data_IF_212395153993
#
_entry.id   IF_212395153993
#
_cell.length_a   1.000
_cell.length_b   1.000
_cell.length_c   1.000
_cell.angle_alpha   90.00
_cell.angle_beta   90.00
_cell.angle_gamma   90.00
#
_symmetry.space_group_name_H-M   'P 1'
#
loop_
_entity.id
_entity.type
_entity.pdbx_description
1 polymer ?
#
# COMPACT_ATOMS: atom_id res chain seq x y z
N UNK A 1 -37.23 -14.22 4.11
CA UNK A 1 -35.77 -13.29 4.54
C UNK A 1 -35.30 -12.62 3.23
N UNK A 2 -35.70 -11.20 3.28
CA UNK A 2 -34.71 -10.67 2.47
C UNK A 2 -33.19 -10.61 2.68
N UNK A 3 -32.38 -10.57 1.74
CA UNK A 3 -30.90 -10.70 2.00
C UNK A 3 -30.92 -9.19 2.47
N UNK A 4 -29.76 -9.30 4.05
CA UNK A 4 -29.42 -7.93 4.43
C UNK A 4 -28.20 -7.78 3.60
N UNK A 5 -27.94 -8.29 2.18
CA UNK A 5 -26.70 -8.14 1.47
C UNK A 5 -26.65 -6.81 0.82
N UNK A 6 -25.93 -5.91 0.89
CA UNK A 6 -25.47 -4.42 0.53
C UNK A 6 -25.47 -4.85 -1.22
N UNK A 7 -25.83 -4.33 -2.48
CA UNK A 7 -25.65 -4.51 -3.77
C UNK A 7 -24.05 -4.19 -3.89
N UNK A 8 -23.79 -4.20 -4.98
CA UNK A 8 -22.18 -3.99 -5.07
C UNK A 8 -21.94 -2.40 -5.63
N UNK A 9 -22.91 -1.35 -5.81
CA UNK A 9 -22.96 -0.03 -5.52
C UNK A 9 -22.41 0.41 -4.11
N UNK A 10 -23.67 0.34 -3.10
CA UNK A 10 -23.15 0.24 -1.78
C UNK A 10 -21.69 -0.53 -1.12
N UNK A 11 -21.80 -1.89 -1.75
CA UNK A 11 -20.43 -2.11 -0.93
C UNK A 11 -19.26 -1.19 -1.97
N UNK A 12 -19.13 -0.61 -3.22
CA UNK A 12 -18.13 -0.34 -3.47
C UNK A 12 -17.92 1.31 -2.55
N UNK A 13 -19.33 2.17 -2.31
CA UNK A 13 -19.57 2.86 -1.66
C UNK A 13 -18.85 2.79 -0.71
N UNK A 14 -18.99 1.46 0.58
CA UNK A 14 -18.29 1.55 1.29
C UNK A 14 -16.92 0.97 1.75
N UNK A 15 -16.60 0.13 0.42
CA UNK A 15 -15.15 0.02 0.24
C UNK A 15 -14.13 1.14 0.08
N UNK A 16 -14.79 2.38 -0.76
CA UNK A 16 -14.09 3.46 -0.59
C UNK A 16 -14.11 4.45 0.39
N UNK A 17 -15.34 4.48 1.02
CA UNK A 17 -15.19 4.89 2.24
C UNK A 17 -14.71 4.36 3.55
N UNK A 18 -14.19 3.15 3.81
CA UNK A 18 -13.08 2.60 4.92
C UNK A 18 -12.14 3.01 3.98
N UNK A 19 -11.54 3.19 2.51
CA UNK A 19 -10.09 3.61 2.48
C UNK A 19 -9.74 4.61 2.39
N UNK A 20 -10.54 5.00 2.70
CA UNK A 20 -10.80 7.56 3.03
C UNK A 20 -10.57 7.59 4.72
N UNK A 21 -11.21 6.77 5.30
CA UNK A 21 -11.47 7.11 6.41
C UNK A 21 -10.24 6.26 7.57
N UNK A 22 -10.24 5.09 6.98
CA UNK A 22 -8.89 4.30 7.65
C UNK A 22 -9.28 3.59 9.09
N UNK A 23 -10.52 3.03 9.16
CA UNK A 23 -11.55 2.68 10.63
C UNK A 23 -10.46 1.63 11.10
N UNK A 24 -10.12 1.49 12.09
CA UNK A 24 -9.54 -0.06 13.02
C UNK A 24 -10.26 -0.66 12.64
N UNK A 25 -10.06 -1.70 12.52
CA UNK A 25 -10.65 -3.27 11.60
C UNK A 25 -11.55 -3.72 13.33
N UNK A 26 -13.00 -4.79 13.31
CA UNK A 26 -13.31 -5.44 14.39
C UNK A 26 -12.39 -6.79 14.06
N UNK A 27 -11.83 -7.06 14.93
CA UNK A 27 -10.82 -7.86 15.20
C UNK A 27 -11.12 -9.32 15.16
N UNK A 28 -12.38 -9.65 15.33
CA UNK A 28 -12.99 -11.06 15.31
C UNK A 28 -13.54 -10.94 13.50
N UNK A 29 -13.75 -9.92 13.49
CA UNK A 29 -14.51 -10.35 11.86
C UNK A 29 -13.07 -10.28 10.95
N UNK A 30 -12.42 -9.19 11.45
CA UNK A 30 -11.15 -9.65 10.39
C UNK A 30 -10.61 -11.48 10.54
N UNK A 31 -10.24 -11.75 11.74
CA UNK A 31 -9.81 -12.91 11.78
C UNK A 31 -10.69 -14.14 11.12
N UNK A 32 -12.02 -13.82 11.39
CA UNK A 32 -13.25 -14.54 10.35
C UNK A 32 -13.05 -14.33 8.83
N UNK A 33 -12.66 -13.30 8.56
CA UNK A 33 -12.43 -13.11 6.77
C UNK A 33 -10.72 -13.58 6.66
N UNK A 34 -10.74 -13.37 7.23
CA UNK A 34 -9.32 -14.26 6.68
C UNK A 34 -8.52 -15.82 6.83
N UNK A 35 -9.41 -16.09 7.68
CA UNK A 35 -10.01 -17.75 7.74
C UNK A 35 -10.84 -18.45 6.48
N UNK A 36 -12.05 -17.20 6.18
CA UNK A 36 -12.94 -17.75 5.07
C UNK A 36 -11.82 -17.21 3.43
N UNK A 37 -11.27 -16.22 3.78
CA UNK A 37 -10.33 -16.38 2.40
C UNK A 37 -9.04 -17.29 2.54
N UNK A 38 -8.73 -18.12 3.14
CA UNK A 38 -7.85 -19.03 3.61
C UNK A 38 -8.64 -20.50 3.16
N UNK A 39 -9.78 -20.85 3.58
CA UNK A 39 -10.43 -22.19 3.03
C UNK A 39 -10.65 -22.05 1.24
N UNK A 40 -11.03 -20.90 0.77
CA UNK A 40 -10.84 -20.55 -0.38
C UNK A 40 -9.59 -20.57 -0.96
N UNK A 41 -8.81 -20.22 -0.96
CA UNK A 41 -6.86 -20.61 -1.06
C UNK A 41 -6.90 -21.72 -1.12
N UNK A 42 -7.21 -22.60 -0.30
CA UNK A 42 -6.92 -24.36 -0.12
C UNK A 42 -7.27 -25.24 -0.71
N UNK A 43 -8.28 -24.49 -0.95
CA UNK A 43 -9.74 -25.48 -2.34
C UNK A 43 -8.82 -24.95 -3.38
N UNK A 44 -8.57 -23.85 -3.54
CA UNK A 44 -7.95 -23.53 -5.02
C UNK A 44 -6.21 -23.82 -5.19
N UNK A 45 -5.35 -24.35 -4.11
CA UNK A 45 -4.33 -24.80 -4.05
C UNK A 45 -3.70 -23.20 -4.20
N UNK A 46 -4.22 -22.30 -4.19
CA UNK A 46 -3.13 -21.09 -4.19
C UNK A 46 -2.27 -20.50 -2.65
N UNK A 47 -1.50 -20.87 -3.09
CA UNK A 47 -0.03 -20.54 -2.22
C UNK A 47 -0.05 -18.90 -2.08
N UNK A 48 -0.27 -18.81 -0.85
CA UNK A 48 -0.57 -17.43 -0.02
C UNK A 48 0.55 -16.94 0.91
N UNK A 49 0.66 -15.84 0.78
CA UNK A 49 1.55 -15.08 3.13
C UNK A 49 0.86 -14.22 2.95
N UNK A 50 1.11 -13.93 4.40
CA UNK A 50 0.59 -12.54 5.13
C UNK A 50 1.94 -11.71 4.72
N UNK A 51 1.43 -10.32 4.37
CA UNK A 51 2.55 -9.27 4.45
C UNK A 51 2.27 -8.09 5.01
N UNK A 52 2.98 -6.91 5.01
CA UNK A 52 2.98 -5.95 5.94
C UNK A 52 1.93 -5.99 7.13
N UNK A 53 1.13 -5.02 7.72
CA UNK A 53 0.90 -4.93 8.83
C UNK A 53 0.21 -6.63 9.71
N UNK A 54 -0.51 -7.28 8.71
CA UNK A 54 -0.82 -8.57 8.95
C UNK A 54 0.55 -9.84 9.12
N UNK A 55 1.58 -9.55 8.31
CA UNK A 55 2.59 -10.00 8.97
C UNK A 55 3.41 -9.74 10.02
N UNK A 56 3.07 -8.42 10.34
CA UNK A 56 4.20 -7.61 11.07
C UNK A 56 3.21 -8.21 12.04
N UNK A 57 1.69 -8.52 12.97
CA UNK A 57 1.52 -8.58 13.88
C UNK A 57 1.49 -9.95 13.81
N UNK A 58 1.30 -11.04 13.21
CA UNK A 58 1.85 -12.48 13.55
C UNK A 58 2.75 -12.59 13.71
N UNK A 59 3.87 -12.22 12.91
CA UNK A 59 4.91 -12.27 13.59
C UNK A 59 5.52 -11.90 15.19
N UNK A 60 4.98 -10.59 14.88
CA UNK A 60 5.92 -10.05 16.00
C UNK A 60 4.56 -9.83 17.62
N UNK A 61 3.82 -9.73 17.48
CA UNK A 61 2.07 -9.99 18.25
C UNK A 61 1.80 -11.41 18.73
N UNK A 62 1.90 -12.45 17.81
CA UNK A 62 1.20 -13.25 17.49
C UNK A 62 0.28 -12.93 17.31
N UNK A 63 -0.56 -11.47 16.97
CA UNK A 63 -2.41 -11.12 17.01
C UNK A 63 -2.26 -10.49 15.32
N UNK A 64 -3.59 -10.12 15.54
CA UNK A 64 -3.68 -8.83 14.31
C UNK A 64 -3.55 -7.31 15.42
N UNK A 65 -2.91 -6.45 14.09
CA UNK A 65 -2.46 -5.23 15.18
C UNK A 65 -3.99 -4.75 15.16
N UNK A 66 -4.00 -3.91 16.49
CA UNK A 66 -5.64 -3.31 16.87
C UNK A 66 -6.14 -2.05 16.24
N UNK A 67 -5.23 -1.78 15.79
CA UNK A 67 -5.46 -0.49 14.86
C UNK A 67 -5.00 -0.20 13.22
N UNK A 68 -4.68 -1.37 12.73
CA UNK A 68 -5.28 -1.37 11.15
C UNK A 68 -6.23 -1.62 11.01
N UNK A 69 -6.42 -0.86 9.63
CA UNK A 69 -7.53 -0.91 9.14
C UNK A 69 -7.88 -2.08 8.14
N UNK A 70 -7.27 -2.87 7.54
CA UNK A 70 -7.02 -4.23 6.49
C UNK A 70 -6.04 -5.17 7.03
N UNK A 71 -6.23 -5.90 6.10
CA UNK A 71 -5.47 -7.28 5.89
C UNK A 71 -4.57 -7.59 4.46
N UNK A 72 -3.49 -7.79 4.84
CA UNK A 72 -2.60 -7.71 3.79
C UNK A 72 -2.28 -9.53 3.25
N UNK A 73 -2.32 -9.42 2.19
CA UNK A 73 -1.49 -10.89 1.54
C UNK A 73 -1.31 -10.57 0.36
N UNK A 74 -0.06 -11.66 -0.01
CA UNK A 74 0.48 -11.95 -1.25
C UNK A 74 0.43 -13.45 -2.18
N UNK A 75 0.61 -13.33 -2.97
CA UNK A 75 1.21 -14.61 -4.03
C UNK A 75 1.99 -14.28 -4.86
N UNK A 76 2.80 -15.20 -5.57
CA UNK A 76 3.72 -14.54 -6.63
C UNK A 76 3.37 -14.98 -8.02
N UNK A 77 3.45 -14.64 -9.02
CA UNK A 77 2.54 -15.54 -10.33
C UNK A 77 4.25 -15.78 -11.06
N UNK A 78 3.83 -17.60 -10.81
CA UNK A 78 4.76 -18.70 -11.32
C UNK A 78 5.62 -18.73 -10.26
N UNK A 79 5.56 -18.56 -8.94
CA UNK A 79 6.13 -18.80 -8.31
C UNK A 79 5.21 -19.93 -7.10
N UNK A 80 5.68 -21.12 -6.57
CA UNK A 80 4.74 -21.79 -5.45
C UNK A 80 3.10 -22.43 -5.99
N UNK A 81 3.22 -22.98 -7.38
CA UNK A 81 2.59 -23.28 -7.80
C UNK A 81 1.47 -22.17 -8.19
N UNK A 82 1.44 -20.83 -8.08
CA UNK A 82 0.43 -20.13 -8.24
C UNK A 82 0.69 -19.92 -9.66
N UNK A 83 -0.66 -19.11 -10.33
CA UNK A 83 -0.53 -18.96 -11.70
C UNK A 83 -1.62 -17.61 -11.61
N UNK A 84 -1.79 -16.91 -13.16
CA UNK A 84 -2.53 -15.93 -12.81
C UNK A 84 -3.99 -16.77 -13.10
N UNK A 85 -4.74 -17.93 -13.79
CA UNK A 85 -5.35 -18.35 -14.00
C UNK A 85 -5.89 -19.11 -12.52
N UNK A 86 -5.53 -19.03 -11.51
CA UNK A 86 -5.95 -18.99 -10.31
C UNK A 86 -6.79 -18.24 -9.91
N UNK A 87 -6.76 -17.08 -10.26
CA UNK A 87 -7.16 -15.45 -9.42
C UNK A 87 -8.46 -15.76 -9.94
N UNK A 88 -9.09 -15.79 -10.99
CA UNK A 88 -10.41 -15.51 -11.41
C UNK A 88 -12.05 -17.03 -10.58
N UNK A 89 -11.04 -17.99 -10.61
CA UNK A 89 -11.55 -18.99 -9.88
C UNK A 89 -11.94 -19.11 -8.46
N UNK A 90 -11.10 -18.05 -8.14
CA UNK A 90 -11.06 -17.92 -6.37
C UNK A 90 -11.72 -16.80 -6.15
N UNK A 91 -11.44 -15.67 -7.29
CA UNK A 91 -12.41 -14.91 -6.76
C UNK A 91 -14.07 -14.76 -7.09
N UNK A 92 -14.42 -16.27 -8.05
CA UNK A 92 -15.57 -16.61 -7.99
C UNK A 92 -16.32 -16.99 -6.95
N UNK A 93 -15.55 -17.83 -6.20
CA UNK A 93 -15.46 -18.56 -5.04
C UNK A 93 -15.73 -17.55 -3.92
N UNK A 94 -14.93 -16.76 -3.56
CA UNK A 94 -14.88 -15.35 -2.49
C UNK A 94 -16.46 -15.07 -2.89
N UNK A 95 -16.93 -14.62 -3.98
CA UNK A 95 -17.58 -13.97 -4.31
C UNK A 95 -19.12 -15.01 -3.57
N UNK A 96 -19.07 -15.94 -4.45
CA UNK A 96 -20.35 -16.97 -3.51
C UNK A 96 -20.35 -17.02 -2.59
N UNK A 97 -19.23 -16.73 -1.75
CA UNK A 97 -20.04 -16.78 -0.61
C UNK A 97 -19.41 -15.53 0.41
N UNK A 98 -20.30 -14.59 -0.27
CA UNK A 98 -20.73 -13.12 -0.11
C UNK A 98 -19.68 -12.29 -0.32
N UNK A 99 -18.59 -12.57 -0.57
CA UNK A 99 -17.43 -11.03 -0.45
C UNK A 99 -17.89 -10.41 -1.46
N UNK A 100 -17.79 -9.06 -1.08
CA UNK A 100 -17.58 -8.18 -2.38
C UNK A 100 -16.15 -8.07 -2.72
N UNK A 101 -15.83 -8.26 -3.85
CA UNK A 101 -14.72 -8.12 -5.12
C UNK A 101 -14.34 -7.46 -6.31
N UNK A 102 -13.22 -6.35 -6.01
CA UNK A 102 -12.57 -5.63 -6.85
C UNK A 102 -11.56 -6.77 -7.72
N UNK A 103 -11.39 -6.09 -8.48
CA UNK A 103 -10.01 -6.52 -9.35
C UNK A 103 -9.26 -5.77 -10.40
N UNK A 104 -8.10 -5.67 -10.08
CA UNK A 104 -7.18 -4.22 -10.91
C UNK A 104 -6.11 -4.98 -11.27
N UNK A 105 -6.19 -4.73 -12.20
CA UNK A 105 -5.03 -5.52 -13.24
C UNK A 105 -4.11 -3.79 -13.16
N UNK A 106 -3.06 -4.10 -12.71
CA UNK A 106 -2.26 -3.57 -12.86
C UNK A 106 -0.79 -3.91 -13.44
N UNK A 107 0.02 -2.86 -14.15
CA UNK A 107 1.47 -3.52 -14.53
C UNK A 107 2.52 -4.20 -14.19
N UNK A 108 2.42 -4.26 -12.33
CA UNK A 108 3.48 -5.14 -11.28
C UNK A 108 2.51 -5.89 -10.90
N UNK A 109 1.45 -5.72 -10.60
CA UNK A 109 0.51 -6.90 -9.88
C UNK A 109 -0.96 -6.86 -10.67
N UNK A 110 -1.45 -7.67 -10.25
CA UNK A 110 -3.03 -7.79 -9.82
C UNK A 110 -3.44 -7.59 -8.64
N UNK A 111 -3.96 -6.47 -8.35
CA UNK A 111 -4.66 -6.19 -6.78
C UNK A 111 -5.92 -6.64 -6.71
N UNK A 112 -6.41 -7.54 -6.20
CA UNK A 112 -7.70 -8.40 -5.35
C UNK A 112 -8.36 -7.39 -4.37
N UNK A 113 -8.98 -6.80 -4.29
CA UNK A 113 -9.49 -6.42 -3.28
C UNK A 113 -10.97 -7.12 -2.82
N UNK A 114 -10.87 -7.63 -1.55
CA UNK A 114 -11.81 -8.28 -0.78
C UNK A 114 -13.00 -7.78 -0.08
N UNK A 115 -13.84 -7.54 0.27
CA UNK A 115 -14.43 -7.32 1.30
C UNK A 115 -15.55 -7.90 2.13
N UNK A 116 -15.64 -8.12 3.37
CA UNK A 116 -17.18 -8.41 3.84
C UNK A 116 -16.71 -8.52 5.09
N UNK A 117 -17.72 -8.13 6.12
CA UNK A 117 -18.04 -7.60 7.61
C UNK A 117 -17.51 -5.88 7.52
N UNK A 118 -17.27 -5.44 6.70
CA UNK A 118 -17.00 -3.71 6.73
C UNK A 118 -15.09 -3.67 6.61
N UNK A 119 -14.86 -5.41 6.78
CA UNK A 119 -13.07 -5.67 6.20
C UNK A 119 -12.51 -5.29 5.36
N UNK A 120 -11.58 -4.85 4.50
CA UNK A 120 -10.56 -5.11 3.68
C UNK A 120 -9.73 -6.14 3.57
N UNK A 121 -9.27 -7.58 2.72
CA UNK A 121 -8.30 -7.77 2.20
C UNK A 121 -7.72 -7.58 1.24
N UNK A 122 -6.75 -6.71 1.12
CA UNK A 122 -6.00 -6.72 -0.04
C UNK A 122 -5.12 -7.77 -0.66
N UNK A 123 -5.49 -8.69 -1.75
CA UNK A 123 -4.95 -9.40 -2.35
C UNK A 123 -4.12 -9.08 -3.06
N UNK A 124 -2.64 -9.22 -3.14
CA UNK A 124 -1.49 -8.40 -4.36
C UNK A 124 -0.89 -10.04 -4.91
N UNK A 125 -1.59 -10.07 -6.30
CA UNK A 125 -0.90 -11.15 -7.48
C UNK A 125 0.20 -10.17 -7.64
N UNK A 126 1.33 -10.41 -7.64
CA UNK A 126 2.94 -9.95 -7.93
C UNK A 126 3.26 -10.93 -8.90
N UNK A 127 4.32 -9.74 -10.35
CA UNK A 127 5.04 -10.23 -10.87
C UNK A 127 6.55 -9.75 -10.72
N UNK A 128 6.96 -10.93 -10.84
CA UNK A 128 8.82 -10.39 -11.10
C UNK A 128 9.01 -9.77 -11.86
N UNK A 129 9.64 -8.35 -11.30
CA UNK A 129 10.76 -7.59 -12.52
C UNK A 129 11.93 -7.25 -11.39
N UNK A 130 12.99 -7.80 -12.99
CA UNK A 130 13.64 -7.66 -12.65
C UNK A 130 14.60 -8.17 -10.67
N UNK A 131 14.03 -9.52 -11.04
CA UNK A 131 14.65 -10.27 -9.51
C UNK A 131 13.96 -9.56 -8.51
N UNK A 132 12.49 -8.73 -8.72
CA UNK A 132 12.38 -8.19 -7.04
C UNK A 132 10.76 -7.85 -7.63
N UNK A 133 9.94 -7.74 -6.65
CA UNK A 133 8.47 -7.21 -6.48
C UNK A 133 8.24 -5.96 -6.10
N UNK A 134 6.69 -5.41 -6.07
CA UNK A 134 6.83 -3.92 -5.80
C UNK A 134 5.99 -3.87 -4.42
N UNK A 135 6.39 -3.88 -3.92
CA UNK A 135 5.30 -3.98 -2.39
C UNK A 135 4.93 -2.12 -2.11
N UNK A 136 3.72 -2.06 -1.53
CA UNK A 136 3.06 -0.20 -1.28
C UNK A 136 4.60 0.09 -0.53
N UNK A 137 4.99 1.18 -0.59
CA UNK A 137 4.93 2.43 -1.77
C UNK A 137 5.42 2.59 -2.77
N UNK A 138 5.47 1.44 -2.96
CA UNK A 138 7.23 1.21 -4.04
C UNK A 138 8.68 0.65 -4.03
N UNK A 139 8.53 -0.44 -2.83
CA UNK A 139 9.44 -0.68 -2.26
C UNK A 139 9.40 -2.04 -3.01
N UNK A 140 11.55 -2.18 -3.91
CA UNK A 140 11.14 -3.37 -4.72
C UNK A 140 11.71 -4.40 -3.30
N UNK A 141 10.91 -5.11 -3.19
CA UNK A 141 11.40 -6.73 -2.40
C UNK A 141 12.20 -7.74 -3.15
N UNK A 142 13.50 -8.12 -3.11
CA UNK A 142 14.02 -8.70 -3.76
C UNK A 142 13.45 -10.49 -3.51
N UNK A 143 13.10 -11.23 -4.72
CA UNK A 143 12.53 -12.62 -4.42
C UNK A 143 13.24 -13.34 -3.53
N UNK A 144 14.24 -13.24 -3.37
CA UNK A 144 14.94 -14.34 -2.28
C UNK A 144 14.56 -15.00 -1.07
N UNK A 145 13.65 -13.69 -0.57
CA UNK A 145 12.74 -13.28 0.96
C UNK A 145 11.10 -14.15 0.70
N UNK A 146 11.30 -14.44 -0.63
CA UNK A 146 9.63 -15.34 -0.61
C UNK A 146 10.10 -16.46 -1.60
N UNK A 147 10.99 -16.94 -1.79
CA UNK A 147 11.48 -18.20 -2.87
C UNK A 147 11.51 -18.98 -1.80
N UNK A 148 11.01 -19.19 -0.47
CA UNK A 148 11.01 -20.05 0.34
C UNK A 148 10.08 -19.06 1.00
N UNK A 149 8.85 -19.78 1.92
CA UNK A 149 7.92 -19.67 2.58
C UNK A 149 8.31 -20.16 4.26
N UNK A 150 8.16 -19.35 5.01
CA UNK A 150 8.18 -20.24 6.59
C UNK A 150 6.43 -20.02 7.04
N UNK A 151 6.15 -21.19 7.53
CA UNK A 151 4.69 -21.73 8.23
C UNK A 151 4.97 -21.35 9.25
N UNK A 152 3.67 -20.61 9.84
CA UNK A 152 3.67 -19.92 11.20
C UNK A 152 2.21 -20.23 11.69
N UNK A 153 2.35 -20.87 12.72
CA UNK A 153 0.73 -21.38 13.31
C UNK A 153 0.18 -19.99 13.97
N UNK A 154 -1.00 -19.72 13.49
CA UNK A 154 -1.66 -17.97 13.63
C UNK A 154 -2.80 -18.30 13.62
N UNK A 155 -3.86 -17.80 14.47
CA UNK A 155 -5.53 -17.84 14.61
C UNK A 155 -5.27 -19.26 14.67
N UNK A 156 -5.13 -20.20 15.12
CA UNK A 156 -5.05 -21.97 14.93
C UNK A 156 -5.20 -22.05 13.25
N UNK A 157 -4.36 -21.85 12.59
CA UNK A 157 -4.26 -22.77 11.19
C UNK A 157 -2.87 -22.06 11.05
N UNK A 158 -2.80 -22.83 9.88
CA UNK A 158 -1.70 -22.58 9.22
C UNK A 158 -1.32 -21.37 8.00
N UNK A 159 -0.26 -20.49 8.41
CA UNK A 159 -0.12 -19.53 7.60
C UNK A 159 1.48 -19.19 7.05
N UNK A 160 1.26 -18.78 5.50
CA UNK A 160 2.90 -19.05 5.19
C UNK A 160 3.35 -17.60 5.28
N UNK A 161 4.53 -17.15 5.55
CA UNK A 161 4.98 -15.49 5.81
C UNK A 161 6.07 -15.50 4.72
N UNK A 162 6.82 -14.24 4.55
CA UNK A 162 8.35 -14.47 3.91
C UNK A 162 9.15 -15.08 5.19
N UNK A 163 10.06 -15.39 4.06
CA UNK A 163 11.83 -16.24 4.68
C UNK A 163 12.87 -15.51 4.68
N UNK A 164 13.62 -15.56 5.51
CA UNK A 164 13.32 -15.22 7.03
C UNK A 164 12.55 -13.85 7.57
N UNK A 165 11.04 -14.45 8.25
CA UNK A 165 10.21 -13.15 9.18
C UNK A 165 10.97 -12.57 9.25
N UNK A 166 11.79 -11.87 9.79
CA UNK A 166 12.89 -11.29 10.34
C UNK A 166 13.39 -10.13 9.72
N UNK A 167 13.80 -10.47 8.32
CA UNK A 167 14.60 -10.34 7.24
C UNK A 167 13.77 -9.16 6.56
N UNK A 168 12.28 -10.15 5.95
CA UNK A 168 11.37 -9.18 5.64
C UNK A 168 10.64 -7.81 5.87
N UNK A 169 10.23 -8.11 7.82
CA UNK A 169 10.22 -7.00 7.96
C UNK A 169 11.02 -5.96 8.05
N UNK A 170 12.45 -6.22 8.69
CA UNK A 170 13.51 -5.78 8.55
C UNK A 170 14.00 -4.68 7.17
N UNK A 171 13.29 -5.34 6.29
CA UNK A 171 13.77 -4.66 5.15
C UNK A 171 12.31 -3.88 4.71
N UNK A 172 11.27 -3.87 5.23
CA UNK A 172 9.75 -3.54 5.30
C UNK A 172 10.02 -2.17 6.29
N UNK A 173 10.46 -2.06 7.37
CA UNK A 173 9.98 -1.46 8.60
C UNK A 173 11.55 -1.05 8.96
N UNK A 174 12.34 -1.73 8.65
CA UNK A 174 13.90 -0.72 9.54
C UNK A 174 14.20 -1.79 10.75
N UNK A 175 15.08 -1.84 11.44
CA UNK A 175 15.18 -2.65 12.37
C UNK A 175 14.36 -2.71 13.59
N UNK A 176 13.93 -1.18 13.57
CA UNK A 176 13.21 -1.14 14.70
C UNK A 176 11.61 -1.52 14.60
N UNK A 177 11.25 -2.24 13.60
CA UNK A 177 9.92 -2.89 13.47
C UNK A 177 9.49 -4.11 14.50
N UNK A 178 10.54 -4.61 15.86
CA UNK A 178 10.04 -5.01 16.67
C UNK A 178 9.36 -3.93 17.98
N UNK A 179 9.48 -2.89 17.42
CA UNK A 179 8.51 -1.45 18.43
C UNK A 179 6.92 -1.21 17.73
N UNK A 180 6.28 -1.81 18.60
CA UNK A 180 5.00 -0.90 17.94
C UNK A 180 5.05 0.68 17.63
N UNK A 181 4.38 0.99 16.90
CA UNK A 181 3.76 2.34 16.48
C UNK A 181 2.86 2.36 15.69
N UNK A 182 1.46 3.18 16.26
CA UNK A 182 0.69 3.41 15.68
C UNK A 182 0.93 4.36 14.31
N UNK A 183 1.74 5.12 14.56
CA UNK A 183 1.80 6.50 13.81
C UNK A 183 3.73 6.53 13.61
N UNK A 184 4.45 7.52 12.62
CA UNK A 184 5.97 7.54 12.72
C UNK A 184 6.57 6.49 12.11
N UNK A 185 5.66 5.42 11.50
CA UNK A 185 6.27 3.88 10.94
C UNK A 185 6.77 4.07 9.33
N UNK A 186 5.30 4.81 8.93
CA UNK A 186 5.65 5.57 7.88
C UNK A 186 7.19 6.21 6.94
N UNK A 187 7.69 6.63 8.28
CA UNK A 187 9.06 7.30 7.82
C UNK A 187 10.01 6.22 7.82
N UNK A 188 9.90 5.14 8.85
CA UNK A 188 10.67 4.12 8.15
C UNK A 188 11.10 3.28 7.65
N UNK A 189 9.48 3.17 6.96
CA UNK A 189 9.52 2.43 5.91
C UNK A 189 9.81 3.26 4.38
N UNK A 190 9.81 4.89 4.92
CA UNK A 190 10.58 5.17 3.51
C UNK A 190 12.30 5.58 3.48
N UNK A 191 12.59 5.90 4.84
CA UNK A 191 13.95 5.83 5.24
C UNK A 191 14.65 4.47 4.85
N UNK A 192 13.88 3.40 4.71
CA UNK A 192 14.51 1.90 4.61
C UNK A 192 14.44 1.35 3.18
N UNK A 193 13.63 2.42 2.49
CA UNK A 193 13.54 2.34 0.98
C UNK A 193 14.84 1.94 -0.07
N UNK A 194 15.16 1.14 -0.73
CA UNK A 194 16.23 1.04 -1.66
C UNK A 194 16.41 2.28 -2.25
N UNK A 195 17.53 3.02 -2.03
CA UNK A 195 17.96 4.12 -3.80
C UNK A 195 17.74 3.98 -4.68
N UNK A 196 16.83 4.52 -5.87
CA UNK A 196 16.15 4.63 -6.90
C UNK A 196 14.74 4.27 -7.42
N UNK A 197 14.37 4.28 -8.75
CA UNK A 197 13.45 3.82 -9.13
C UNK A 197 12.71 2.63 -9.05
N UNK A 198 11.35 2.21 -8.60
CA UNK A 198 10.49 1.16 -8.87
C UNK A 198 10.85 -0.12 -10.13
N UNK A 199 11.86 -1.53 -9.87
CA UNK A 199 11.98 -1.67 -10.86
C UNK A 199 10.73 -1.73 -12.05
N UNK A 200 10.65 -1.84 -13.29
CA UNK A 200 9.14 -1.66 -13.82
C UNK A 200 8.55 -0.33 -13.92
N UNK A 201 9.03 0.67 -13.57
CA UNK A 201 9.06 2.42 -13.73
C UNK A 201 9.91 2.85 -14.60
N UNK A 202 9.53 4.17 -15.26
CA UNK A 202 10.88 4.80 -16.22
C UNK A 202 11.78 5.05 -14.81
N UNK A 203 13.33 5.36 -15.40
CA UNK A 203 14.26 5.51 -14.62
C UNK A 203 14.26 7.30 -14.08
N UNK A 204 15.22 7.57 -13.35
CA UNK A 204 14.65 9.22 -13.29
C UNK A 204 15.24 10.16 -14.19
N UNK A 205 16.04 9.97 -15.07
CA UNK A 205 15.98 10.66 -16.61
C UNK A 205 14.95 10.76 -17.37
N UNK A 206 14.36 9.62 -17.23
CA UNK A 206 13.38 9.70 -18.41
C UNK A 206 12.04 10.59 -17.29
N UNK A 207 12.01 9.91 -16.00
CA UNK A 207 10.74 10.73 -15.30
C UNK A 207 11.04 12.54 -15.67
N UNK A 208 12.25 12.64 -15.29
CA UNK A 208 12.35 14.09 -15.05
C UNK A 208 12.26 15.19 -17.11
N UNK A 209 12.18 14.34 -17.85
CA UNK A 209 12.02 14.44 -19.23
C UNK A 209 10.16 14.35 -18.94
N UNK A 210 9.44 13.68 -18.48
CA UNK A 210 8.18 13.35 -18.28
C UNK A 210 7.52 14.65 -17.81
N UNK A 211 8.22 14.94 -16.81
CA UNK A 211 7.90 15.81 -15.84
C UNK A 211 7.96 17.55 -16.64
N UNK A 212 8.73 17.53 -17.55
CA UNK A 212 9.04 18.80 -18.13
C UNK A 212 7.88 18.61 -19.81
N UNK A 213 7.47 17.92 -20.10
CA UNK A 213 6.88 17.48 -21.28
C UNK A 213 5.64 17.13 -21.62
N UNK A 214 5.35 16.27 -20.77
CA UNK A 214 4.22 15.69 -20.52
C UNK A 214 3.11 15.58 -19.28
N UNK A 215 2.36 16.53 -19.56
CA UNK A 215 1.39 17.46 -18.62
C UNK A 215 0.58 15.88 -18.21
N UNK A 216 0.56 14.92 -19.46
CA UNK A 216 -0.89 13.68 -18.51
C UNK A 216 0.17 12.92 -17.67
N UNK A 217 1.49 13.05 -17.13
CA UNK A 217 2.06 12.40 -16.43
C UNK A 217 2.42 12.76 -15.40
N UNK A 218 1.98 13.88 -15.06
CA UNK A 218 2.52 15.29 -14.39
C UNK A 218 1.47 15.82 -13.41
N UNK A 219 1.72 16.00 -11.78
CA UNK A 219 0.75 16.51 -11.04
C UNK A 219 1.95 17.89 -10.22
N UNK A 220 0.93 18.36 -9.85
CA UNK A 220 1.62 19.51 -9.11
C UNK A 220 1.16 19.76 -7.67
N UNK A 221 2.18 20.16 -6.75
CA UNK A 221 1.92 20.17 -5.19
C UNK A 221 2.54 21.85 -5.15
N UNK A 222 1.70 22.50 -4.19
CA UNK A 222 1.88 23.88 -3.69
C UNK A 222 2.18 23.20 -2.13
N UNK A 223 3.25 23.87 -2.02
CA UNK A 223 4.41 23.56 -0.28
C UNK A 223 4.09 25.23 0.04
N UNK A 224 2.78 24.77 1.56
CA UNK A 224 2.74 26.26 1.93
C UNK A 224 3.16 25.73 3.72
N UNK A 225 4.13 26.83 4.33
CA UNK A 225 4.13 26.88 5.59
C UNK A 225 2.46 26.93 6.49
N UNK A 226 2.99 26.92 7.64
CA UNK A 226 1.95 26.83 8.89
C UNK A 226 0.93 28.15 8.93
N UNK A 227 1.67 29.13 8.27
CA UNK A 227 0.90 30.79 8.10
C UNK A 227 0.06 30.82 6.69
N UNK A 228 0.56 29.51 5.74
CA UNK A 228 -0.05 29.78 4.39
C UNK A 228 0.85 30.32 3.25
N UNK A 229 1.68 30.48 3.49
CA UNK A 229 2.92 31.07 3.11
C UNK A 229 3.84 30.50 2.09
N UNK A 230 3.83 30.00 0.86
CA UNK A 230 5.04 29.27 -0.21
C UNK A 230 6.46 29.11 0.40
N UNK A 231 6.49 27.70 0.46
CA UNK A 231 7.79 27.04 1.34
C UNK A 231 8.75 27.24 -0.11
N UNK A 232 9.92 27.98 -0.68
CA UNK A 232 10.66 28.04 -1.68
C UNK A 232 11.62 26.67 -0.52
N UNK A 233 12.22 25.92 -1.70
CA UNK A 233 13.13 24.66 -1.57
C UNK A 233 12.82 23.46 -0.65
N UNK A 234 12.42 23.84 -0.31
CA UNK A 234 11.08 22.19 0.28
C UNK A 234 11.17 21.29 -0.99
N UNK A 235 11.46 19.74 -0.49
CA UNK A 235 12.18 18.68 -0.94
C UNK A 235 10.93 17.76 -0.97
N UNK A 236 10.12 17.60 -2.11
CA UNK A 236 9.12 16.59 -2.26
C UNK A 236 9.53 15.31 -2.84
N UNK A 237 9.61 14.07 -2.28
CA UNK A 237 9.52 12.71 -2.09
C UNK A 237 8.56 12.09 -3.01
N UNK A 238 8.24 11.27 -4.16
CA UNK A 238 6.76 10.54 -4.16
C UNK A 238 8.16 9.03 -4.23
N UNK A 239 7.14 8.47 -3.56
CA UNK A 239 7.95 7.39 -2.89
C UNK A 239 7.89 6.26 -4.21
N UNK A 240 9.30 6.35 -4.36
CA UNK A 240 9.50 4.57 -5.41
C UNK A 240 9.62 5.17 -6.57
N UNK A 241 9.66 6.62 -6.82
CA UNK A 241 9.49 7.54 -7.95
C UNK A 241 10.64 8.75 -8.29
N UNK A 242 9.98 9.75 -8.41
CA UNK A 242 11.07 10.94 -8.06
C UNK A 242 11.11 11.99 -7.00
N UNK A 243 12.49 12.69 -6.41
CA UNK A 243 12.22 13.92 -6.13
C UNK A 243 12.57 15.07 -7.05
N UNK A 244 12.07 16.14 -6.50
CA UNK A 244 11.88 17.64 -6.56
C UNK A 244 12.00 18.41 -5.71
N UNK A 245 12.09 19.81 -5.89
CA UNK A 245 12.35 20.84 -5.20
C UNK A 245 11.33 21.95 -5.40
N UNK A 246 10.87 22.56 -4.64
CA UNK A 246 9.74 23.86 -4.74
C UNK A 246 10.40 25.22 -5.08
N UNK A 247 9.91 25.88 -5.97
CA UNK A 247 10.13 26.98 -6.59
C UNK A 247 9.79 28.27 -5.25
N UNK A 248 9.69 29.39 -6.10
CA UNK A 248 10.01 30.41 -5.17
C UNK A 248 8.11 30.59 -4.89
N UNK A 249 7.39 30.27 -5.79
CA UNK A 249 5.42 30.40 -5.61
C UNK A 249 5.82 29.05 -4.69
N UNK A 250 6.49 28.07 -4.15
CA UNK A 250 6.27 26.71 -2.99
C UNK A 250 5.34 25.30 -4.25
N UNK A 251 5.73 25.50 -5.76
CA UNK A 251 5.63 24.57 -6.69
C UNK A 251 6.25 23.73 -7.00
N UNK A 252 5.71 22.75 -6.85
CA UNK A 252 6.43 21.49 -7.35
C UNK A 252 5.84 20.30 -8.47
N UNK A 253 6.61 20.29 -9.41
CA UNK A 253 5.92 19.13 -10.38
C UNK A 253 6.45 18.00 -10.15
N UNK A 254 6.11 16.69 -10.46
CA UNK A 254 6.76 15.35 -9.99
C UNK A 254 5.85 14.66 -10.92
N UNK A 255 6.30 13.50 -11.22
CA UNK A 255 5.61 12.48 -12.20
C UNK A 255 4.94 11.34 -11.50
N UNK A 256 3.61 11.12 -12.35
CA UNK A 256 2.51 10.26 -11.52
C UNK A 256 2.57 9.25 -13.06
N UNK A 257 3.19 7.84 -12.61
CA UNK A 257 2.20 6.83 -13.71
C UNK A 257 0.90 6.86 -13.92
N UNK A 258 0.14 6.89 -13.39
CA UNK A 258 -1.32 6.67 -13.46
C UNK A 258 -2.43 7.49 -12.25
N UNK A 259 -3.55 7.36 -11.76
CA UNK A 259 -4.15 7.77 -10.26
C UNK A 259 -3.87 6.89 -9.59
N UNK A 260 -3.34 7.30 -8.52
CA UNK A 260 -3.44 5.81 -7.74
C UNK A 260 -2.94 6.55 -5.78
N UNK A 261 -2.91 5.55 -4.77
CA UNK A 261 -2.44 6.48 -3.71
C UNK A 261 -1.35 5.99 -3.76
N UNK A 262 -0.77 7.34 -3.36
CA UNK A 262 0.48 7.64 -3.29
C UNK A 262 1.33 8.04 -2.10
N UNK A 263 2.46 7.02 -1.72
CA UNK A 263 3.57 8.17 -0.29
C UNK A 263 4.35 9.10 -0.81
N UNK A 264 3.81 10.21 -0.35
CA UNK A 264 4.81 11.40 -0.66
C UNK A 264 5.78 11.69 0.94
N UNK A 265 6.70 12.13 0.73
CA UNK A 265 7.29 12.87 1.99
C UNK A 265 7.71 14.68 1.61
N UNK A 266 7.51 15.41 2.66
CA UNK A 266 7.71 16.42 2.37
C UNK A 266 9.08 17.16 3.68
N UNK A 267 9.86 17.66 3.02
CA UNK A 267 10.81 18.19 3.77
C UNK A 267 11.63 19.87 3.44
N UNK A 268 10.98 20.39 4.62
CA UNK A 268 12.07 21.77 4.72
C UNK A 268 12.34 22.30 5.84
N UNK A 269 13.39 22.61 5.93
CA UNK A 269 14.37 22.85 7.25
C UNK A 269 14.63 22.06 8.43
N UNK A 270 13.80 21.79 9.32
CA UNK A 270 13.79 20.53 10.41
C UNK A 270 12.58 19.86 10.20
N UNK A 271 11.69 20.21 9.36
CA UNK A 271 10.38 19.37 9.19
C UNK A 271 10.50 18.22 8.33
N UNK A 272 10.06 17.15 8.65
CA UNK A 272 9.88 16.29 7.55
C UNK A 272 8.62 15.54 8.07
N UNK A 273 7.76 15.73 6.74
CA UNK A 273 6.35 15.26 6.90
C UNK A 273 5.84 13.85 5.83
N UNK A 274 5.95 12.40 6.19
CA UNK A 274 5.27 11.52 5.34
C UNK A 274 3.72 11.08 5.00
N UNK A 275 3.33 11.78 4.57
CA UNK A 275 1.89 11.31 3.91
C UNK A 275 1.85 10.02 3.07
N UNK A 276 1.48 8.89 3.76
CA UNK A 276 1.62 7.81 3.45
C UNK A 276 0.46 7.46 2.56
N UNK A 277 -0.69 7.30 2.38
CA UNK A 277 -1.76 7.49 1.27
C UNK A 277 -2.11 8.73 0.88
N UNK A 278 -1.84 9.57 -0.39
CA UNK A 278 -2.35 10.84 -0.96
C UNK A 278 -2.69 10.09 -2.14
N UNK A 279 -4.48 10.23 -2.18
CA UNK A 279 -4.52 10.06 -3.63
C UNK A 279 -4.22 11.21 -4.57
N UNK A 280 -3.66 10.81 -5.89
CA UNK A 280 -2.99 11.96 -7.03
C UNK A 280 -3.44 11.39 -8.23
N UNK A 281 -3.97 12.63 -8.76
CA UNK A 281 -4.22 12.18 -9.95
C UNK A 281 -3.42 13.04 -11.08
N UNK A 282 -2.23 12.44 -12.01
CA UNK A 282 -1.71 13.02 -12.89
C UNK A 282 -2.75 14.07 -13.97
N UNK A 283 -1.86 15.48 -14.19
CA UNK A 283 -2.62 16.45 -14.44
C UNK A 283 -3.39 17.47 -13.42
N UNK A 284 -3.24 17.07 -12.15
CA UNK A 284 -4.33 17.78 -10.93
C UNK A 284 -3.04 18.80 -10.40
N UNK A 285 -3.63 19.78 -9.16
CA UNK A 285 -2.70 20.11 -8.84
C UNK A 285 -3.74 20.27 -7.37
N UNK A 286 -2.24 20.13 -6.61
CA UNK A 286 -2.91 19.58 -4.76
C UNK A 286 -1.84 21.00 -4.17
N UNK A 287 -2.49 21.22 -2.83
CA UNK A 287 -1.88 21.79 -1.89
C UNK A 287 -1.67 21.16 -0.35
N UNK A 288 -0.33 21.35 0.28
CA UNK A 288 0.17 20.88 0.58
C UNK A 288 0.07 21.65 2.35
N UNK A 289 -0.35 21.52 3.24
CA UNK A 289 -0.22 22.45 4.50
C UNK A 289 0.33 21.38 5.71
N UNK A 290 1.32 21.71 6.61
CA UNK A 290 1.85 21.27 7.64
C UNK A 290 0.82 21.54 9.18
N UNK A 291 0.80 20.26 9.50
CA UNK A 291 -0.06 20.23 10.86
C UNK A 291 0.76 19.79 12.23
N UNK A 292 1.28 21.27 12.82
CA UNK A 292 1.84 21.29 13.74
C UNK A 292 1.06 20.55 15.18
N UNK A 293 0.31 19.83 15.08
CA UNK A 293 -0.68 18.93 16.11
C UNK A 293 -0.40 17.65 15.68
N UNK A 294 -0.61 17.32 14.81
CA UNK A 294 -0.55 15.86 13.56
C UNK A 294 0.58 15.86 13.11
N UNK A 295 1.70 16.02 12.84
CA UNK A 295 2.95 16.09 12.05
C UNK A 295 3.47 14.85 11.95
N UNK A 296 2.65 13.29 12.00
CA UNK A 296 2.55 12.50 11.30
C UNK A 296 1.34 11.35 11.56
N UNK A 297 1.11 10.58 10.81
CA UNK A 297 0.21 9.60 10.57
C UNK A 297 -1.15 10.30 9.62
N UNK A 298 -0.81 11.44 8.78
CA UNK A 298 -1.68 11.91 8.25
C UNK A 298 -1.88 11.45 6.90
N UNK A 299 -3.39 11.30 6.53
CA UNK A 299 -3.59 10.86 5.19
C UNK A 299 -4.91 11.38 4.34
N UNK A 300 -4.54 11.59 3.00
CA UNK A 300 -5.51 12.35 2.27
C UNK A 300 -6.04 13.72 2.49
N UNK A 301 -4.75 14.41 2.73
CA UNK A 301 -4.65 15.58 3.72
C UNK A 301 -4.46 16.36 2.49
N UNK A 302 -4.04 16.46 1.66
CA UNK A 302 -3.98 16.89 0.42
C UNK A 302 -5.39 17.71 -0.04
N UNK A 303 -5.34 18.84 -0.18
CA UNK A 303 -6.96 19.40 -1.06
C UNK A 303 -6.02 19.70 -2.53
N UNK A 304 -6.83 19.81 -3.36
CA UNK A 304 -7.09 19.79 -5.00
C UNK A 304 -7.17 21.72 -4.75
N UNK A 305 -5.99 22.13 -5.71
CA UNK A 305 -6.16 23.81 -5.59
C UNK A 305 -5.86 24.22 -6.99
#
# INVERSE_FOLDING_TARGET
MKSDQLSDSENAELMLHIERTIPPMNIQDAERLLGEAKEVFDKHKVTFFLRQGTCLGAVRDHALIVWDDDLDIGSIIGMHGFTDEMIEPSVADLRARGCYVEVHHEGLYTAVKIMKYKIRIDWQCYRVVKGTIAHYPGVPFPIKLFTNLNAIDFLGKSYNVPSPPGDYLTYKYGPDWITPKQVGYEKDVLDNMPSGTVPGRPGKLRQWFLVRFNPAQTATLIVLDVDGLPVHGATVVIAGLNRSTSDQDGQVKFYLPGPDNYAVSIMFKDVEEVLYEEALTPGNRYIYRPDPVRPAGRYFVLTEG
#
